data_IF_941578372280
#
_entry.id   IF_941578372280
#
_cell.length_a   1.000
_cell.length_b   1.000
_cell.length_c   1.000
_cell.angle_alpha   90.00
_cell.angle_beta   90.00
_cell.angle_gamma   90.00
#
_symmetry.space_group_name_H-M   'P 1'
#
loop_
_entity.id
_entity.type
_entity.pdbx_description
1 polymer ?
#
# COMPACT_ATOMS: atom_id res chain seq x y z
N UNK A 1 4.31 -4.46 -45.03
CA UNK A 1 3.80 -4.11 -43.89
C UNK A 1 3.06 -5.77 -43.03
N UNK A 2 3.97 -6.00 -41.88
CA UNK A 2 3.15 -6.86 -41.38
C UNK A 2 2.19 -6.39 -40.21
N UNK A 3 0.96 -7.21 -40.17
CA UNK A 3 -0.12 -6.88 -39.41
C UNK A 3 0.49 -6.80 -38.09
N UNK A 4 0.66 -5.95 -37.89
CA UNK A 4 1.10 -5.43 -36.02
C UNK A 4 -0.52 -5.69 -35.51
N UNK A 5 -0.47 -6.70 -35.26
CA UNK A 5 -1.89 -6.56 -33.92
C UNK A 5 -0.82 -7.05 -32.89
N UNK A 6 -0.66 -6.25 -32.19
CA UNK A 6 0.23 -5.98 -30.95
C UNK A 6 -0.64 -5.81 -29.79
N UNK A 7 -0.83 -6.93 -29.12
CA UNK A 7 -1.44 -6.43 -27.87
C UNK A 7 -1.05 -5.40 -26.84
N UNK A 8 -1.60 -4.12 -27.58
CA UNK A 8 -1.38 -3.01 -26.25
C UNK A 8 -1.93 -3.53 -24.83
N UNK A 9 -0.63 -3.66 -23.45
CA UNK A 9 -1.19 -3.71 -22.58
C UNK A 9 -2.12 -3.15 -22.20
N UNK A 10 -3.38 -3.15 -21.54
CA UNK A 10 -3.87 -2.07 -20.86
C UNK A 10 -3.39 -0.78 -19.91
N UNK A 11 -3.45 0.42 -20.76
CA UNK A 11 -2.66 1.29 -19.67
C UNK A 11 -3.67 1.36 -18.48
N UNK A 12 -4.66 1.39 -18.36
CA UNK A 12 -5.15 1.29 -16.74
C UNK A 12 -4.58 0.31 -15.60
N UNK A 13 -3.77 -0.67 -16.66
CA UNK A 13 -3.07 -1.75 -15.51
C UNK A 13 -1.71 -1.06 -14.61
N UNK A 14 -1.41 -0.26 -15.30
CA UNK A 14 -0.17 0.50 -14.69
C UNK A 14 -0.30 1.21 -13.10
N UNK A 15 0.09 0.49 -12.16
CA UNK A 15 -0.49 0.39 -11.14
C UNK A 15 -0.31 1.96 -10.06
N UNK A 16 -0.72 2.57 -9.09
CA UNK A 16 0.10 3.11 -8.48
C UNK A 16 1.37 3.64 -8.02
N UNK A 17 1.49 2.18 -7.57
CA UNK A 17 2.87 2.20 -7.29
C UNK A 17 4.31 2.26 -8.59
N UNK A 18 3.53 1.79 -9.79
CA UNK A 18 4.09 2.24 -10.87
C UNK A 18 3.83 3.85 -11.35
N UNK A 19 3.21 4.75 -11.10
CA UNK A 19 3.39 5.98 -11.10
C UNK A 19 4.04 6.74 -9.85
N UNK A 20 4.08 6.01 -8.60
CA UNK A 20 4.78 6.75 -7.60
C UNK A 20 5.98 6.42 -7.77
N UNK A 21 6.44 5.44 -9.15
CA UNK A 21 7.51 5.42 -9.32
C UNK A 21 8.47 5.93 -10.11
N UNK A 22 7.63 6.32 -10.78
CA UNK A 22 7.95 7.21 -12.40
C UNK A 22 7.95 8.42 -11.82
N UNK A 23 7.31 9.23 -10.80
CA UNK A 23 7.09 10.37 -10.06
C UNK A 23 8.64 10.46 -9.27
N UNK A 24 8.99 9.62 -8.48
CA UNK A 24 10.24 10.13 -7.47
C UNK A 24 11.29 9.45 -8.09
N UNK A 25 11.17 8.86 -9.63
CA UNK A 25 12.34 8.96 -10.48
C UNK A 25 12.23 10.69 -11.28
N UNK A 26 12.01 11.38 -10.95
CA UNK A 26 12.09 12.60 -11.53
C UNK A 26 10.97 13.03 -13.12
N UNK A 27 10.10 11.41 -13.39
CA UNK A 27 9.53 11.47 -14.91
C UNK A 27 7.93 12.26 -14.23
N UNK A 28 7.88 13.85 -14.57
CA UNK A 28 6.87 14.64 -14.10
C UNK A 28 5.69 14.95 -15.55
N UNK A 29 6.68 14.48 -16.80
CA UNK A 29 5.57 15.01 -17.95
C UNK A 29 5.66 13.69 -18.76
N UNK A 30 4.37 13.27 -19.19
CA UNK A 30 4.15 11.79 -19.89
C UNK A 30 3.66 12.26 -20.69
N UNK A 31 3.40 11.46 -21.60
CA UNK A 31 3.13 11.28 -23.42
C UNK A 31 2.32 9.77 -23.37
N UNK A 32 0.79 9.71 -23.02
CA UNK A 32 0.25 8.75 -23.25
C UNK A 32 -0.35 8.06 -24.22
N UNK A 33 0.18 7.33 -24.87
CA UNK A 33 -0.47 6.82 -26.14
C UNK A 33 -2.09 5.91 -25.96
N UNK A 34 -2.87 5.94 -25.66
CA UNK A 34 -4.01 5.01 -25.57
C UNK A 34 -5.37 4.62 -26.75
N UNK A 35 -5.60 3.57 -26.82
CA UNK A 35 -6.64 3.04 -27.61
C UNK A 35 -8.37 3.46 -27.36
N UNK A 36 -9.41 2.97 -28.22
CA UNK A 36 -10.55 3.82 -27.46
C UNK A 36 -10.81 3.15 -26.00
N UNK A 37 -10.40 3.98 -25.10
CA UNK A 37 -10.71 3.26 -23.84
C UNK A 37 -12.11 3.05 -23.45
N UNK A 38 -12.86 4.10 -23.50
CA UNK A 38 -14.42 4.51 -23.39
C UNK A 38 -15.18 3.20 -23.84
N UNK A 39 -14.68 2.41 -24.51
CA UNK A 39 -15.26 1.31 -25.55
C UNK A 39 -15.17 0.05 -25.16
N UNK A 40 -13.52 -0.53 -24.42
CA UNK A 40 -12.64 -1.22 -23.81
C UNK A 40 -13.63 -1.85 -23.33
N UNK A 41 -13.99 -3.61 -23.40
CA UNK A 41 -14.66 -4.43 -22.13
C UNK A 41 -13.22 -4.90 -21.64
N UNK A 42 -12.28 -4.32 -21.68
CA UNK A 42 -11.39 -4.34 -20.46
C UNK A 42 -11.62 -3.70 -19.48
N UNK A 43 -12.30 -2.21 -19.69
CA UNK A 43 -12.08 -0.92 -18.80
C UNK A 43 -13.29 -0.79 -17.77
N UNK A 44 -12.78 -2.52 -16.36
CA UNK A 44 -14.04 -2.35 -15.19
C UNK A 44 -13.26 -1.51 -14.06
N UNK A 45 -12.07 -0.63 -14.69
CA UNK A 45 -11.36 -0.12 -12.85
C UNK A 45 -11.81 1.52 -13.37
N UNK A 46 -10.81 1.97 -12.19
CA UNK A 46 -10.62 2.95 -11.82
C UNK A 46 -9.54 3.78 -12.94
N UNK A 47 -9.05 4.74 -13.72
CA UNK A 47 -8.19 4.85 -15.09
C UNK A 47 -7.10 5.30 -14.51
N UNK A 48 -5.93 5.00 -15.69
CA UNK A 48 -4.88 5.92 -14.87
C UNK A 48 -5.07 7.49 -14.86
N UNK A 49 -6.09 7.85 -15.23
CA UNK A 49 -5.74 9.14 -15.38
C UNK A 49 -6.67 9.76 -14.29
N UNK A 50 -7.75 9.04 -13.69
CA UNK A 50 -8.19 9.23 -12.55
C UNK A 50 -7.31 9.08 -11.16
N UNK A 51 -6.25 8.11 -11.49
CA UNK A 51 -5.18 7.38 -10.80
C UNK A 51 -4.12 8.76 -10.51
N UNK A 52 -3.84 9.16 -12.00
CA UNK A 52 -2.71 10.62 -11.84
C UNK A 52 -3.68 11.80 -10.65
N UNK A 53 -4.80 11.75 -11.16
CA UNK A 53 -5.85 13.20 -10.66
C UNK A 53 -5.97 12.73 -9.09
N UNK A 54 -5.86 12.05 -8.69
CA UNK A 54 -5.97 11.45 -7.09
C UNK A 54 -4.28 11.45 -6.26
N UNK A 55 -3.53 11.20 -6.95
CA UNK A 55 -1.95 11.42 -6.65
C UNK A 55 -1.76 13.09 -6.82
N UNK A 56 -1.93 13.54 -8.22
CA UNK A 56 -2.08 15.18 -8.13
C UNK A 56 -2.70 15.91 -6.87
N UNK A 57 -4.15 15.38 -6.64
CA UNK A 57 -4.61 16.35 -5.86
C UNK A 57 -3.53 16.06 -4.14
N UNK A 58 -3.39 14.85 -4.01
CA UNK A 58 -1.94 14.76 -2.64
C UNK A 58 -0.67 14.97 -3.16
N UNK A 59 -0.21 15.51 -4.34
CA UNK A 59 0.82 16.40 -4.22
C UNK A 59 0.66 17.86 -4.01
N UNK A 60 -0.31 18.18 -4.43
CA UNK A 60 -0.77 19.80 -4.47
C UNK A 60 -1.13 20.40 -3.35
N UNK A 61 -1.31 19.46 -2.10
CA UNK A 61 -1.78 20.07 -0.77
C UNK A 61 -0.34 20.00 -0.24
N UNK A 62 1.02 19.45 -0.33
CA UNK A 62 2.01 19.48 -0.22
C UNK A 62 2.92 20.53 -0.96
N UNK A 63 2.14 20.93 -1.86
CA UNK A 63 3.37 22.25 -2.87
C UNK A 63 4.15 21.35 -3.92
N UNK A 64 3.99 20.37 -3.85
CA UNK A 64 4.95 19.07 -4.83
C UNK A 64 4.41 19.82 -6.21
N UNK A 65 5.85 19.29 -7.29
CA UNK A 65 5.58 18.74 -8.74
C UNK A 65 4.32 18.41 -9.07
N UNK A 66 3.43 18.50 -10.04
CA UNK A 66 2.71 17.68 -10.28
C UNK A 66 3.14 16.75 -11.80
N UNK A 67 2.24 15.57 -11.72
CA UNK A 67 2.04 14.91 -13.05
C UNK A 67 1.10 15.32 -13.75
N UNK A 68 2.15 15.77 -14.87
CA UNK A 68 1.29 16.08 -16.26
C UNK A 68 1.46 15.42 -17.40
N UNK A 69 0.53 15.30 -17.95
CA UNK A 69 0.03 14.28 -19.06
C UNK A 69 -0.31 14.81 -20.26
N UNK A 70 -0.31 14.52 -21.56
CA UNK A 70 -0.72 14.54 -22.65
C UNK A 70 -1.04 13.22 -23.43
N UNK A 71 -2.41 12.91 -23.40
CA UNK A 71 -3.20 11.69 -23.91
C UNK A 71 -3.21 11.96 -25.80
N UNK A 72 -2.41 10.93 -26.45
CA UNK A 72 -2.21 11.04 -28.00
C UNK A 72 -2.67 9.67 -28.42
N UNK A 73 -3.33 9.70 -29.97
CA UNK A 73 -3.78 8.54 -30.72
C UNK A 73 -2.34 7.42 -31.01
N UNK A 74 -2.72 6.61 -31.38
CA UNK A 74 -1.78 5.57 -31.96
C UNK A 74 -0.43 5.93 -33.24
N UNK A 75 -1.51 7.20 -34.04
CA UNK A 75 -0.36 7.99 -35.65
C UNK A 75 0.07 8.87 -34.67
N UNK A 76 -0.14 9.43 -33.87
CA UNK A 76 0.48 10.75 -33.28
C UNK A 76 1.67 10.07 -32.15
N UNK A 77 1.56 9.43 -31.78
CA UNK A 77 2.46 8.41 -31.13
C UNK A 77 3.67 7.86 -31.94
N UNK A 78 3.19 7.29 -33.08
CA UNK A 78 4.60 6.93 -33.96
C UNK A 78 5.04 8.08 -34.72
N UNK A 79 4.62 9.47 -34.72
CA UNK A 79 5.58 10.26 -35.15
C UNK A 79 6.64 10.90 -33.77
N UNK A 80 5.53 10.91 -32.55
CA UNK A 80 6.42 11.31 -31.84
C UNK A 80 7.68 10.17 -31.49
N UNK A 81 7.11 8.73 -31.72
CA UNK A 81 8.26 7.71 -31.53
C UNK A 81 9.66 8.60 -32.15
N UNK A 82 8.71 7.88 -34.00
CA UNK A 82 10.04 8.42 -34.89
C UNK A 82 11.16 9.57 -34.91
N UNK A 83 10.32 10.99 -34.22
CA UNK A 83 11.36 11.93 -33.66
C UNK A 83 12.15 11.98 -32.47
N UNK A 84 12.10 11.07 -31.84
CA UNK A 84 12.76 10.88 -30.67
C UNK A 84 13.81 9.81 -31.15
N UNK A 85 13.75 8.84 -31.82
CA UNK A 85 14.45 7.85 -32.43
C UNK A 85 15.81 8.62 -33.50
N UNK A 86 15.24 9.38 -33.99
CA UNK A 86 16.18 10.22 -34.54
C UNK A 86 16.86 11.29 -34.02
N UNK A 87 16.87 11.56 -32.42
CA UNK A 87 17.95 11.96 -31.29
C UNK A 87 18.68 10.66 -31.12
N UNK A 88 20.28 11.47 -31.65
CA UNK A 88 21.08 10.04 -31.29
C UNK A 88 21.47 10.21 -30.07
N UNK A 89 21.38 9.05 -29.70
CA UNK A 89 21.80 8.20 -28.12
C UNK A 89 23.24 9.66 -27.59
N UNK A 90 22.95 10.15 -26.77
CA UNK A 90 23.94 10.44 -26.07
C UNK A 90 24.94 9.38 -25.91
N UNK A 91 26.31 9.55 -26.54
CA UNK A 91 27.37 8.46 -26.86
C UNK A 91 27.10 6.97 -27.14
N UNK A 92 27.42 6.89 -28.44
CA UNK A 92 27.42 5.74 -28.99
C UNK A 92 28.23 4.77 -27.72
N UNK A 93 27.81 3.58 -27.19
CA UNK A 93 28.95 3.02 -26.71
C UNK A 93 29.98 2.07 -27.65
N UNK A 94 30.91 2.21 -27.98
CA UNK A 94 31.82 1.42 -28.74
C UNK A 94 31.92 -0.04 -28.69
N UNK A 95 31.57 -0.39 -29.86
CA UNK A 95 32.21 -2.40 -29.79
C UNK A 95 32.92 -2.65 -28.46
N UNK A 96 33.92 -2.07 -28.06
CA UNK A 96 35.19 -2.14 -27.38
C UNK A 96 34.37 -1.94 -25.84
N UNK A 97 33.67 -1.05 -25.43
CA UNK A 97 32.78 -0.74 -24.53
C UNK A 97 31.73 -1.53 -24.10
N UNK A 98 31.28 -2.26 -25.47
CA UNK A 98 30.06 -3.00 -24.69
C UNK A 98 31.04 -4.60 -24.36
N UNK A 99 31.94 -5.00 -25.42
CA UNK A 99 32.80 -6.23 -24.80
C UNK A 99 33.83 -6.25 -23.47
N UNK A 100 34.13 -4.98 -23.30
CA UNK A 100 34.54 -4.73 -21.65
C UNK A 100 32.98 -4.97 -20.66
N UNK A 101 32.10 -4.49 -20.88
CA UNK A 101 31.28 -4.31 -20.11
C UNK A 101 30.70 -6.15 -20.03
N UNK A 102 30.28 -6.86 -20.67
CA UNK A 102 30.27 -8.36 -21.44
C UNK A 102 31.26 -8.78 -20.40
N UNK A 103 32.68 -9.18 -20.48
CA UNK A 103 33.93 -9.60 -19.39
C UNK A 103 33.58 -9.18 -18.33
N UNK A 104 33.00 -7.61 -18.09
CA UNK A 104 33.39 -7.38 -16.52
C UNK A 104 32.37 -8.52 -15.65
N UNK A 105 31.17 -8.29 -16.68
CA UNK A 105 29.55 -9.11 -15.84
C UNK A 105 29.92 -10.69 -15.87
N UNK A 106 30.81 -11.04 -17.09
CA UNK A 106 31.00 -12.68 -16.71
C UNK A 106 31.64 -13.25 -15.81
N UNK A 107 32.90 -12.29 -15.72
CA UNK A 107 34.19 -12.99 -14.29
C UNK A 107 33.32 -12.86 -12.90
N UNK A 108 32.16 -11.85 -12.79
CA UNK A 108 31.70 -11.67 -11.82
C UNK A 108 30.26 -12.36 -11.44
N UNK A 109 29.79 -12.80 -12.11
CA UNK A 109 28.46 -13.96 -11.55
C UNK A 109 28.23 -15.06 -12.71
N UNK A 110 28.25 -16.66 -12.26
CA UNK A 110 28.18 -17.45 -13.02
C UNK A 110 26.71 -17.58 -12.99
N UNK A 111 26.15 -17.09 -14.17
CA UNK A 111 24.27 -17.39 -14.70
C UNK A 111 24.21 -18.81 -13.66
N UNK A 112 23.10 -18.37 -13.00
CA UNK A 112 21.96 -19.18 -12.67
C UNK A 112 20.55 -18.42 -13.13
N UNK A 113 20.11 -18.21 -14.86
CA UNK A 113 19.03 -17.99 -14.70
C UNK A 113 18.23 -19.11 -15.67
N UNK A 114 17.38 -19.79 -14.92
CA UNK A 114 16.16 -20.93 -14.62
C UNK A 114 15.95 -21.09 -13.15
N UNK A 115 14.77 -20.50 -13.12
CA UNK A 115 14.23 -20.71 -11.94
C UNK A 115 14.38 -20.55 -10.56
N UNK A 116 14.53 -18.77 -10.49
CA UNK A 116 14.24 -18.37 -9.17
C UNK A 116 12.91 -18.37 -9.31
N UNK A 117 12.17 -19.50 -8.28
CA UNK A 117 10.79 -18.95 -7.25
C UNK A 117 11.24 -17.83 -6.77
N UNK A 118 10.58 -16.90 -7.24
CA UNK A 118 10.47 -14.99 -7.20
C UNK A 118 10.32 -15.28 -5.45
N UNK A 119 10.97 -15.31 -4.33
CA UNK A 119 10.29 -15.15 -2.89
C UNK A 119 9.25 -14.05 -3.56
N UNK A 120 8.26 -14.44 -2.87
CA UNK A 120 6.44 -13.66 -3.41
C UNK A 120 7.49 -12.31 -2.63
N UNK A 121 7.57 -11.58 -3.62
CA UNK A 121 7.77 -10.00 -3.43
C UNK A 121 6.99 -9.03 -2.51
N UNK A 122 7.11 -8.99 -1.09
CA UNK A 122 6.35 -8.35 -0.28
C UNK A 122 6.50 -7.20 -0.87
N UNK A 123 4.95 -7.05 -1.55
CA UNK A 123 4.50 -5.92 -2.25
C UNK A 123 4.78 -4.40 -1.28
N UNK A 124 5.90 -3.55 -2.00
CA UNK A 124 6.03 -2.29 -1.58
C UNK A 124 4.44 -1.56 -1.15
N UNK A 125 4.25 -1.64 -0.03
CA UNK A 125 3.00 -0.57 0.27
C UNK A 125 3.41 0.91 -0.63
N UNK A 126 2.00 1.40 -1.00
CA UNK A 126 2.08 2.48 -1.81
C UNK A 126 2.43 3.72 -0.95
N UNK A 127 2.14 3.74 0.10
CA UNK A 127 2.08 4.66 1.31
C UNK A 127 3.89 4.93 1.25
N UNK A 128 4.77 3.89 1.29
CA UNK A 128 5.90 4.42 1.42
C UNK A 128 6.52 4.68 -0.04
N UNK A 129 6.26 4.47 -1.15
CA UNK A 129 6.18 5.47 -2.38
C UNK A 129 6.14 7.03 -2.39
N UNK A 130 5.17 7.28 -1.17
CA UNK A 130 4.80 8.83 -1.15
C UNK A 130 6.21 9.40 -0.99
N UNK A 131 6.03 10.67 -1.92
CA UNK A 131 7.56 11.50 -1.81
C UNK A 131 8.03 12.24 -0.12
N UNK A 132 6.30 12.81 0.44
CA UNK A 132 6.96 12.86 2.15
C UNK A 132 6.16 11.58 2.62
N UNK A 133 6.56 11.63 4.15
CA UNK A 133 5.93 10.96 5.20
C UNK A 133 5.79 11.99 6.14
N UNK A 134 4.92 12.93 6.45
CA UNK A 134 4.63 13.85 7.13
C UNK A 134 3.62 13.95 7.83
N UNK A 135 3.24 14.85 8.72
CA UNK A 135 1.70 15.17 9.01
C UNK A 135 0.61 15.26 8.30
N UNK A 136 1.16 16.24 7.23
CA UNK A 136 0.15 16.87 6.46
C UNK A 136 0.10 15.71 4.94
N UNK A 137 1.04 14.61 4.97
CA UNK A 137 0.49 14.01 3.93
C UNK A 137 -1.03 13.60 3.79
N UNK A 138 -1.12 13.69 2.40
CA UNK A 138 -2.41 12.62 1.78
C UNK A 138 -1.98 11.37 1.55
N UNK A 139 -2.70 9.88 2.24
CA UNK A 139 -2.33 9.05 2.53
C UNK A 139 -3.02 8.22 1.32
N UNK A 140 -2.52 7.33 0.14
CA UNK A 140 -3.61 6.34 -0.50
C UNK A 140 -4.51 5.74 0.49
N UNK A 141 -4.05 5.07 1.58
CA UNK A 141 -4.93 4.16 2.41
C UNK A 141 -4.32 4.46 3.76
N UNK A 142 -5.29 4.99 4.54
CA UNK A 142 -5.40 5.03 6.00
C UNK A 142 -6.55 4.16 7.08
N UNK A 143 -5.62 2.85 7.31
CA UNK A 143 -6.41 2.29 8.45
C UNK A 143 -6.86 2.64 9.63
N UNK A 144 -8.00 2.99 10.23
CA UNK A 144 -9.05 3.81 11.18
C UNK A 144 -9.75 3.01 12.64
N UNK A 145 -9.57 3.07 13.83
CA UNK A 145 -10.28 2.44 14.81
C UNK A 145 -11.57 3.54 15.25
N UNK A 146 -11.95 2.92 15.04
CA UNK A 146 -13.43 3.30 15.68
C UNK A 146 -13.37 2.89 17.57
N UNK A 147 -12.95 3.59 18.47
CA UNK A 147 -12.64 3.26 19.36
C UNK A 147 -13.98 2.93 20.44
N UNK A 148 -14.95 3.35 19.73
CA UNK A 148 -15.99 3.32 20.62
C UNK A 148 -16.47 1.38 20.74
N UNK A 149 -16.61 1.41 19.33
CA UNK A 149 -16.23 -0.49 18.84
C UNK A 149 -15.68 -1.20 19.40
N UNK A 150 -14.44 -0.70 19.48
CA UNK A 150 -12.92 -1.20 19.39
C UNK A 150 -13.20 -1.94 20.64
N UNK A 151 -12.69 -3.54 21.15
CA UNK A 151 -12.87 -4.27 22.24
C UNK A 151 -11.15 -4.98 22.79
N UNK A 152 -10.32 -3.97 22.01
CA UNK A 152 -8.77 -4.52 22.34
C UNK A 152 -8.45 -5.93 21.79
N UNK A 153 -8.96 -6.65 21.41
CA UNK A 153 -8.57 -7.74 20.87
C UNK A 153 -7.21 -8.69 20.14
N UNK A 154 -7.02 -7.01 19.70
CA UNK A 154 -5.56 -7.62 18.71
C UNK A 154 -5.61 -8.00 17.50
N UNK A 155 -6.93 -8.50 17.03
CA UNK A 155 -6.67 -9.46 15.86
C UNK A 155 -6.30 -8.86 14.91
N UNK A 156 -6.57 -7.58 14.77
CA UNK A 156 -5.93 -6.58 13.73
C UNK A 156 -4.47 -6.15 13.60
N UNK A 157 -4.34 -6.38 14.18
CA UNK A 157 -2.49 -5.81 14.80
C UNK A 157 -1.74 -7.31 14.43
N UNK A 158 -2.71 -9.08 14.79
CA UNK A 158 -1.37 -10.26 14.42
C UNK A 158 -1.78 -10.44 13.05
N UNK A 159 -2.99 -9.94 12.77
CA UNK A 159 -3.48 -9.90 11.15
C UNK A 159 -2.87 -9.35 9.92
N UNK A 160 -2.16 -8.13 10.04
CA UNK A 160 -1.33 -7.62 9.26
C UNK A 160 -0.53 -8.04 9.11
N UNK A 161 -0.49 -8.37 7.58
CA UNK A 161 0.74 -8.56 7.33
C UNK A 161 1.78 -7.73 6.94
N UNK A 162 2.00 -6.32 6.74
CA UNK A 162 2.51 -4.99 6.55
C UNK A 162 2.47 -4.57 8.03
N UNK A 163 2.54 -4.60 9.01
CA UNK A 163 2.30 -3.95 10.35
C UNK A 163 1.23 -2.42 10.42
N UNK A 164 0.64 -2.27 9.45
CA UNK A 164 0.34 -0.63 8.87
C UNK A 164 -0.82 -0.71 10.38
N UNK A 165 -1.46 -1.71 11.67
CA UNK A 165 -1.49 -1.51 12.80
C UNK A 165 -0.82 -2.00 13.81
N UNK A 166 -0.06 -1.68 14.43
CA UNK A 166 1.00 -2.34 15.33
C UNK A 166 0.85 -1.82 16.80
N UNK A 167 0.95 -2.93 17.72
CA UNK A 167 0.78 -2.25 19.42
C UNK A 167 2.16 -2.10 20.05
N UNK A 168 2.33 -1.20 20.19
CA UNK A 168 3.78 -0.62 21.14
C UNK A 168 3.44 0.07 22.26
N UNK A 169 4.44 0.48 23.04
CA UNK A 169 4.09 0.70 24.21
C UNK A 169 4.99 2.69 24.35
N UNK A 170 4.67 3.26 24.76
CA UNK A 170 5.00 4.98 24.72
C UNK A 170 4.82 5.07 26.42
N UNK A 171 5.52 5.76 27.73
CA UNK A 171 5.71 6.41 28.37
C UNK A 171 4.72 5.11 29.81
N UNK A 172 4.86 3.86 29.60
CA UNK A 172 4.18 2.98 30.13
C UNK A 172 2.91 2.92 29.83
N UNK A 173 2.32 3.43 28.40
CA UNK A 173 0.72 3.28 28.03
C UNK A 173 0.98 2.49 27.18
N UNK A 174 0.23 1.21 26.79
CA UNK A 174 0.20 0.49 25.76
C UNK A 174 -0.80 1.45 24.63
N UNK A 175 -0.66 1.41 23.30
CA UNK A 175 -1.61 1.73 22.21
C UNK A 175 -1.50 0.84 21.08
N UNK A 176 -2.27 1.09 19.96
CA UNK A 176 -2.34 0.63 18.68
C UNK A 176 -1.36 2.06 17.95
N UNK A 177 -0.85 1.59 17.62
CA UNK A 177 0.15 2.82 16.40
C UNK A 177 -0.65 2.43 14.96
N UNK A 178 -1.07 3.18 14.20
CA UNK A 178 -1.52 3.42 13.09
C UNK A 178 -0.99 3.75 12.13
N UNK A 179 0.24 3.52 10.84
CA UNK A 179 1.31 3.41 10.35
C UNK A 179 0.74 3.68 8.45
N UNK A 180 -0.18 4.34 8.10
CA UNK A 180 -0.42 4.36 6.65
C UNK A 180 0.42 4.36 5.71
N UNK A 181 1.48 4.59 5.86
CA UNK A 181 3.08 4.25 4.75
C UNK A 181 2.73 3.03 4.78
N UNK A 182 2.53 2.14 5.65
CA UNK A 182 2.54 0.36 5.37
C UNK A 182 1.28 -0.44 4.85
N UNK A 183 0.26 0.38 4.51
CA UNK A 183 -1.13 0.08 4.17
C UNK A 183 -1.32 -0.23 3.19
N UNK A 184 -1.56 -1.18 2.36
CA UNK A 184 -1.45 -1.58 0.95
C UNK A 184 -3.34 -1.79 0.70
N UNK A 185 -4.29 -1.32 2.05
CA UNK A 185 -5.91 -1.80 1.32
C UNK A 185 -6.17 -3.15 1.52
N UNK A 186 -5.68 -3.75 1.85
CA UNK A 186 -5.44 -5.57 1.64
C UNK A 186 -7.01 -6.26 2.83
N UNK A 187 -7.23 -5.32 3.11
CA UNK A 187 -8.93 -5.61 3.99
C UNK A 187 -8.76 -6.44 5.11
N UNK A 188 -7.63 -7.50 5.13
CA UNK A 188 -7.52 -8.53 6.13
C UNK A 188 -7.96 -8.10 8.34
N UNK A 189 -7.22 -6.65 8.31
CA UNK A 189 -8.00 -6.04 9.56
C UNK A 189 -9.04 -5.94 9.34
N UNK A 190 -9.94 -5.21 8.81
CA UNK A 190 -11.30 -5.19 8.42
C UNK A 190 -12.04 -5.91 8.75
N UNK A 191 -11.41 -7.15 7.80
CA UNK A 191 -12.61 -8.49 7.76
C UNK A 191 -12.50 -9.59 9.06
N UNK A 192 -11.29 -9.45 9.80
CA UNK A 192 -10.92 -10.08 11.02
C UNK A 192 -11.70 -9.68 12.16
N UNK A 193 -12.51 -8.16 11.97
CA UNK A 193 -12.77 -7.10 13.24
C UNK A 193 -14.31 -7.56 13.29
N UNK A 194 -14.49 -8.80 14.38
CA UNK A 194 -15.57 -8.65 14.59
C UNK A 194 -16.58 -7.39 15.58
N UNK A 195 -15.83 -6.73 15.78
CA UNK A 195 -16.50 -5.84 16.47
C UNK A 195 -17.05 -4.49 15.21
N UNK A 196 -16.66 -4.57 14.00
CA UNK A 196 -16.26 -3.93 12.71
C UNK A 196 -15.92 -2.64 13.05
N UNK A 197 -15.14 -2.53 13.78
CA UNK A 197 -14.66 -1.07 13.96
C UNK A 197 -13.61 -0.85 13.56
N UNK A 198 -13.32 -1.14 12.23
CA UNK A 198 -12.18 -1.30 11.19
C UNK A 198 -12.96 0.10 10.15
N UNK A 199 -11.90 0.87 9.33
CA UNK A 199 -12.82 1.11 8.25
C UNK A 199 -10.71 1.77 6.85
N UNK A 200 -10.80 1.62 6.23
CA UNK A 200 -9.89 2.03 5.55
C UNK A 200 -9.89 2.85 4.85
N UNK A 201 -9.45 4.46 5.31
CA UNK A 201 -10.16 5.89 4.02
C UNK A 201 -9.19 5.64 3.18
N UNK A 202 -9.67 5.93 1.65
CA UNK A 202 -8.28 6.53 0.97
C UNK A 202 -8.23 8.10 0.76
N UNK A 203 -7.22 8.49 0.14
CA UNK A 203 -6.83 9.79 -0.25
C UNK A 203 -6.97 10.80 0.66
N UNK A 204 -6.66 10.68 2.12
CA UNK A 204 -6.69 11.70 2.94
C UNK A 204 -5.76 11.73 4.06
N UNK A 205 -5.41 12.68 4.64
CA UNK A 205 -4.78 12.95 6.00
C UNK A 205 -4.64 11.83 7.26
N UNK A 206 -3.81 11.66 7.81
CA UNK A 206 -4.20 10.98 8.93
C UNK A 206 -4.86 11.41 10.52
N UNK A 207 -5.73 11.39 10.47
CA UNK A 207 -6.67 11.68 11.57
C UNK A 207 -6.16 10.90 12.66
N UNK A 208 -5.87 9.98 12.79
CA UNK A 208 -5.17 9.44 14.05
C UNK A 208 -4.29 8.44 13.62
N UNK A 209 -3.37 9.22 14.76
CA UNK A 209 -1.86 8.60 14.35
C UNK A 209 -1.66 6.93 15.53
N UNK A 210 -2.82 7.13 16.89
CA UNK A 210 -2.40 6.32 17.91
C UNK A 210 -4.04 5.89 18.42
N UNK A 211 -4.33 4.85 18.97
CA UNK A 211 -5.56 4.60 20.10
C UNK A 211 -4.80 4.24 21.28
N UNK A 212 -4.86 4.77 22.18
CA UNK A 212 -4.35 4.69 23.86
C UNK A 212 -5.28 3.26 24.16
N UNK A 213 -4.37 2.41 25.00
CA UNK A 213 -5.19 1.10 25.18
C UNK A 213 -4.96 1.06 27.10
N UNK A 214 -5.95 1.68 27.67
CA UNK A 214 -6.19 0.82 29.18
C UNK A 214 -5.74 -0.22 29.84
N UNK A 215 -4.54 -0.64 30.68
CA UNK A 215 -3.94 -2.59 31.01
C UNK A 215 -4.90 -2.35 32.42
N UNK A 216 -5.23 -3.65 32.33
CA UNK A 216 -5.82 -3.87 33.69
C UNK A 216 -6.12 -5.50 33.82
N UNK A 217 -6.37 -6.03 35.20
CA UNK A 217 -6.12 -6.86 35.49
C UNK A 217 -7.89 -7.64 35.63
N UNK A 218 -8.41 -8.58 34.94
CA UNK A 218 -9.49 -9.37 34.70
C UNK A 218 -9.73 -9.85 36.40
N UNK A 219 -11.20 -9.31 36.83
CA UNK A 219 -11.53 -9.29 37.95
C UNK A 219 -12.50 -11.25 38.29
N UNK A 220 -12.56 -11.57 37.01
CA UNK A 220 -13.01 -13.20 37.11
C UNK A 220 -12.26 -13.83 36.63
N UNK A 221 -11.06 -13.58 35.34
CA UNK A 221 -10.31 -15.12 35.23
C UNK A 221 -8.65 -14.59 36.34
N UNK A 222 -8.60 -13.00 36.23
CA UNK A 222 -7.16 -12.58 36.55
C UNK A 222 -6.03 -12.54 35.85
N UNK A 223 -6.41 -12.60 34.23
CA UNK A 223 -5.61 -12.31 32.93
C UNK A 223 -5.28 -10.96 33.08
N UNK A 224 -4.43 -10.67 32.61
CA UNK A 224 -3.99 -9.20 31.96
C UNK A 224 -5.05 -9.22 30.70
N UNK A 225 -5.42 -7.99 30.64
CA UNK A 225 -6.12 -7.46 29.63
C UNK A 225 -6.22 -6.11 29.10
N UNK A 226 -6.39 -5.93 28.50
CA UNK A 226 -6.41 -4.21 28.01
C UNK A 226 -7.76 -4.03 26.89
N UNK A 227 -7.94 -2.59 26.76
CA UNK A 227 -9.40 -1.80 25.96
C UNK A 227 -8.99 -0.69 26.35
N UNK A 228 -9.65 0.01 24.45
CA UNK A 228 -9.45 1.59 24.17
C UNK A 228 -10.18 2.45 24.87
N UNK A 229 -11.15 2.08 25.91
CA UNK A 229 -11.98 2.74 26.55
C UNK A 229 -11.57 3.33 28.58
N UNK A 230 -11.86 4.27 28.51
CA UNK A 230 -12.25 4.88 29.91
C UNK A 230 -13.02 3.78 30.67
N UNK A 231 -14.00 3.48 30.12
CA UNK A 231 -14.96 3.10 30.72
C UNK A 231 -14.14 1.76 31.64
N UNK A 232 -13.96 1.52 32.91
CA UNK A 232 -13.60 0.73 33.29
C UNK A 232 -14.38 -0.70 33.98
N UNK A 233 -13.43 -1.38 32.69
CA UNK A 233 -14.26 -2.36 32.34
C UNK A 233 -13.05 -3.35 33.54
N UNK A 234 -14.12 -3.57 34.40
CA UNK A 234 -13.45 -5.07 35.52
C UNK A 234 -13.37 -6.57 34.63
N UNK A 235 -13.85 -6.33 33.23
CA UNK A 235 -13.72 -7.91 32.92
C UNK A 235 -12.92 -7.78 31.20
N UNK A 236 -12.08 -9.14 31.13
CA UNK A 236 -11.80 -9.57 30.26
C UNK A 236 -12.58 -9.36 28.58
N UNK A 237 -12.81 -9.08 27.02
CA UNK A 237 -13.43 -9.41 26.08
C UNK A 237 -14.22 -11.02 26.29
N UNK A 238 -13.75 -11.81 26.64
CA UNK A 238 -13.76 -13.53 27.31
C UNK A 238 -15.30 -13.09 28.06
N UNK A 239 -14.44 -12.85 29.04
CA UNK A 239 -15.48 -12.73 30.32
C UNK A 239 -16.98 -11.83 30.44
N UNK A 240 -16.47 -10.95 29.66
CA UNK A 240 -17.92 -10.44 29.29
C UNK A 240 -18.90 -11.03 28.22
N UNK A 241 -18.41 -11.98 27.73
CA UNK A 241 -19.35 -12.81 27.03
C UNK A 241 -19.62 -14.23 27.44
N UNK A 242 -18.85 -14.81 28.40
CA UNK A 242 -19.23 -16.05 28.70
C UNK A 242 -19.11 -16.09 30.53
N UNK A 243 -20.14 -16.44 30.88
CA UNK A 243 -20.23 -16.45 32.64
C UNK A 243 -19.54 -17.44 33.09
N UNK A 244 -18.43 -17.28 33.38
CA UNK A 244 -17.30 -18.38 34.32
C UNK A 244 -18.05 -19.15 35.41
N UNK A 245 -18.95 -18.21 36.20
CA UNK A 245 -19.70 -18.76 37.64
C UNK A 245 -20.79 -20.20 37.32
N UNK A 246 -21.35 -20.44 36.01
CA UNK A 246 -22.15 -21.09 35.62
C UNK A 246 -21.67 -22.87 35.10
N UNK A 247 -20.44 -23.06 35.35
CA UNK A 247 -19.59 -24.41 35.11
C UNK A 247 -18.93 -24.23 36.05
N UNK A 248 -18.25 -23.90 37.04
CA UNK A 248 -17.59 -24.33 37.78
C UNK A 248 -17.38 -25.39 38.57
N UNK A 249 -18.74 -26.67 38.31
CA UNK A 249 -19.09 -27.39 39.31
C UNK A 249 -18.90 -28.62 38.89
N UNK A 250 -18.21 -29.29 37.83
CA UNK A 250 -18.17 -30.44 37.01
C UNK A 250 -16.75 -31.36 37.27
N UNK A 251 -15.98 -30.87 38.23
CA UNK A 251 -14.67 -32.01 38.71
C UNK A 251 -14.81 -31.63 40.32
N UNK A 252 -15.71 -32.32 40.62
CA UNK A 252 -15.96 -32.65 41.95
C UNK A 252 -16.16 -34.20 41.50
N UNK A 253 -15.40 -35.38 42.05
CA UNK A 253 -15.16 -36.42 42.06
C UNK A 253 -16.31 -37.98 41.23
#
# INVERSE_FOLDING_TARGET
MKDNRGVLPCIHMVSLNDILNLYNQGYLQWVIATGNCSECQRGCSTTLFERIQQINTALDEEELPLIDYHATDFISWQRIQSLVEDTPPSASLSRRAFLRGVLENSVNNPTSHFKQKQPATTAIPPGKLMPNQNRTTIWPYVPQINSKLCNGCDACVNTCPHNAIGLVTNNDNLLYEIRPEACTECGICRDVCEKRAITIMKWTKQPQGTLALNTFTCASCGNPAHSPSDDHQSLCRICEQVNHQSNLYQVMD
#
